data_IF_509528366548
#
_entry.id   IF_509528366548
#
_cell.length_a   1.000
_cell.length_b   1.000
_cell.length_c   1.000
_cell.angle_alpha   90.00
_cell.angle_beta   90.00
_cell.angle_gamma   90.00
#
_symmetry.space_group_name_H-M   'P 1'
#
loop_
_entity.id
_entity.type
_entity.pdbx_description
1 polymer ?
#
# COMPACT_ATOMS: atom_id res chain seq x y z
N UNK A 1 -24.40 -5.28 6.51
CA UNK A 1 -24.42 -3.88 5.54
C UNK A 1 -23.06 -3.53 6.04
N UNK A 2 -22.20 -3.56 4.86
CA UNK A 2 -20.66 -2.84 5.07
C UNK A 2 -20.72 -1.32 5.18
N UNK A 3 -20.66 -1.22 6.65
CA UNK A 3 -20.14 0.52 6.75
C UNK A 3 -19.47 1.09 5.84
N UNK A 4 -18.40 0.71 5.01
CA UNK A 4 -18.15 1.26 3.76
C UNK A 4 -18.73 2.27 2.76
N UNK A 5 -19.59 1.28 2.68
CA UNK A 5 -20.89 1.50 1.32
C UNK A 5 -21.81 2.74 1.42
N UNK A 6 -21.92 2.83 2.38
CA UNK A 6 -22.86 3.86 3.58
C UNK A 6 -22.29 5.42 3.41
N UNK A 7 -20.85 5.42 3.99
CA UNK A 7 -20.44 6.62 4.04
C UNK A 7 -19.14 7.31 2.70
N UNK A 8 -19.00 6.70 1.60
CA UNK A 8 -18.89 6.45 0.41
C UNK A 8 -18.55 8.07 -0.18
N UNK A 9 -19.63 8.82 -0.42
CA UNK A 9 -20.28 10.07 -0.91
C UNK A 9 -19.51 11.31 0.08
N UNK A 10 -19.45 11.36 1.18
CA UNK A 10 -18.90 12.02 2.12
C UNK A 10 -17.55 11.46 2.87
N UNK A 11 -17.04 10.39 2.62
CA UNK A 11 -15.62 10.10 3.33
C UNK A 11 -14.39 10.47 1.96
N UNK A 12 -14.48 11.46 0.99
CA UNK A 12 -13.52 11.13 0.28
C UNK A 12 -13.57 12.76 0.42
N UNK A 13 -14.37 14.19 0.42
CA UNK A 13 -14.07 15.84 1.16
C UNK A 13 -13.38 15.21 2.09
N UNK A 14 -13.81 14.86 3.14
CA UNK A 14 -13.10 14.29 4.65
C UNK A 14 -11.90 14.35 4.50
N UNK A 15 -11.25 12.93 3.94
CA UNK A 15 -10.33 12.53 3.91
C UNK A 15 -9.08 13.18 3.12
N UNK A 16 -9.51 14.15 2.04
CA UNK A 16 -8.77 15.23 1.30
C UNK A 16 -8.24 16.54 2.99
N UNK A 17 -9.34 16.93 2.94
CA UNK A 17 -9.45 18.12 4.09
C UNK A 17 -8.41 17.12 5.14
N UNK A 18 -8.57 16.29 5.63
CA UNK A 18 -7.81 15.53 7.03
C UNK A 18 -6.32 15.21 6.41
N UNK A 19 -5.89 16.01 4.84
CA UNK A 19 -4.58 15.44 4.37
C UNK A 19 -3.91 14.21 4.25
N UNK A 20 -4.98 13.57 4.17
CA UNK A 20 -4.76 11.84 3.79
C UNK A 20 -4.16 11.79 2.10
N UNK A 21 -4.95 12.55 1.09
CA UNK A 21 -4.70 12.37 -0.18
C UNK A 21 -2.96 12.69 0.01
N UNK A 22 -2.37 13.98 0.37
CA UNK A 22 -0.42 14.17 0.39
C UNK A 22 -0.47 12.93 1.07
N UNK A 23 -0.45 12.29 2.21
CA UNK A 23 0.12 11.04 3.21
C UNK A 23 0.24 9.89 1.58
N UNK A 24 -1.07 9.92 1.34
CA UNK A 24 -0.99 8.87 -0.10
C UNK A 24 -0.12 8.72 -0.73
N UNK A 25 -0.06 10.05 -1.51
CA UNK A 25 1.15 10.61 -2.37
C UNK A 25 2.44 10.55 -1.99
N UNK A 26 2.57 10.72 -0.82
CA UNK A 26 4.06 10.79 -0.36
C UNK A 26 4.92 9.19 -0.24
N UNK A 27 3.80 8.08 -0.97
CA UNK A 27 4.91 7.19 -1.22
C UNK A 27 5.42 6.98 -2.44
N UNK A 28 4.92 7.88 -3.51
CA UNK A 28 5.45 7.88 -4.74
C UNK A 28 6.65 8.81 -4.21
N UNK A 29 7.22 9.56 -4.01
CA UNK A 29 8.19 10.47 -3.94
C UNK A 29 9.51 9.41 -4.09
N UNK A 30 9.98 10.23 -5.06
CA UNK A 30 11.40 9.53 -5.96
C UNK A 30 10.96 8.24 -6.42
N UNK A 31 9.61 8.12 -7.10
CA UNK A 31 9.37 6.53 -7.77
C UNK A 31 10.03 7.45 -9.24
N UNK A 32 10.25 6.61 -10.11
CA UNK A 32 10.49 6.65 -11.50
C UNK A 32 9.66 4.90 -11.91
N UNK A 33 10.30 5.07 -13.47
CA UNK A 33 9.64 4.38 -14.40
C UNK A 33 8.31 3.42 -13.94
N UNK A 34 8.18 2.20 -14.01
CA UNK A 34 6.64 1.59 -13.66
C UNK A 34 6.56 1.39 -12.03
N UNK A 35 5.36 1.58 -11.56
CA UNK A 35 4.81 1.64 -10.62
C UNK A 35 3.71 0.63 -10.08
N UNK A 36 3.52 -0.59 -9.25
CA UNK A 36 2.76 -1.47 -8.97
C UNK A 36 2.45 -0.88 -8.00
N UNK A 37 0.91 -0.26 -7.65
CA UNK A 37 -0.17 0.10 -6.77
C UNK A 37 -0.80 -0.88 -6.03
N UNK A 38 -0.71 -2.46 -4.93
CA UNK A 38 -1.00 -3.51 -4.60
C UNK A 38 -2.24 -3.03 -3.27
N UNK A 39 -3.47 -3.78 -3.44
CA UNK A 39 -4.46 -3.07 -2.46
C UNK A 39 -5.02 -1.50 -3.26
N UNK A 40 -4.56 -1.10 -4.69
CA UNK A 40 -5.46 -0.02 -5.04
C UNK A 40 -6.49 0.80 -5.21
N UNK A 41 -7.61 -0.01 -4.51
CA UNK A 41 -8.93 0.26 -4.35
C UNK A 41 -9.12 1.06 -5.30
N UNK A 42 -9.98 1.96 -5.70
CA UNK A 42 -10.22 3.25 -6.58
C UNK A 42 -9.24 3.65 -7.30
N UNK A 43 -7.93 3.70 -7.23
CA UNK A 43 -6.94 3.71 -8.07
C UNK A 43 -6.43 5.38 -7.61
N UNK A 44 -6.54 5.66 -6.32
CA UNK A 44 -6.12 7.22 -6.18
C UNK A 44 -4.94 7.93 -6.72
N UNK A 45 -3.82 6.92 -6.62
CA UNK A 45 -2.62 7.58 -7.09
C UNK A 45 -2.40 7.59 -8.31
N UNK A 46 -3.12 6.84 -9.18
CA UNK A 46 -2.69 6.98 -10.59
C UNK A 46 -2.66 8.39 -11.42
N UNK A 47 -3.10 8.94 -11.34
CA UNK A 47 -3.12 10.69 -11.65
C UNK A 47 -1.51 11.29 -11.01
N UNK A 48 -0.85 10.48 -10.03
CA UNK A 48 -0.07 11.32 -9.50
C UNK A 48 1.00 10.77 -9.79
N UNK A 49 1.12 9.00 -11.00
CA UNK A 49 2.66 8.42 -10.77
C UNK A 49 3.17 9.16 -12.34
N UNK A 50 4.15 9.75 -12.43
CA UNK A 50 5.12 9.98 -13.07
C UNK A 50 5.32 9.33 -14.40
N UNK A 51 5.04 8.16 -14.39
CA UNK A 51 5.59 7.28 -15.24
C UNK A 51 4.08 5.85 -15.62
N UNK A 52 4.83 4.35 -16.00
CA UNK A 52 3.45 3.79 -15.99
C UNK A 52 2.76 3.26 -14.59
N UNK A 53 1.60 3.34 -14.40
CA UNK A 53 1.16 2.97 -13.54
C UNK A 53 0.04 1.36 -13.52
N UNK A 54 0.46 1.02 -12.52
CA UNK A 54 -0.58 -0.45 -12.56
C UNK A 54 -1.17 -0.49 -11.00
N UNK A 55 -2.85 -0.72 -11.49
CA UNK A 55 -3.43 -0.73 -10.00
C UNK A 55 -3.67 -2.19 -9.92
N UNK A 56 -3.75 -2.86 -8.68
CA UNK A 56 -3.67 -4.78 -8.32
C UNK A 56 -4.93 -4.50 -7.11
N UNK A 57 -6.61 -4.97 -7.41
CA UNK A 57 -7.16 -4.76 -5.80
C UNK A 57 -8.26 -6.44 -6.03
N UNK A 58 -8.43 -7.26 -5.04
CA UNK A 58 -8.98 -8.65 -5.19
C UNK A 58 -10.67 -8.25 -5.83
N UNK A 59 -11.08 -6.64 -5.31
CA UNK A 59 -12.68 -6.20 -5.40
C UNK A 59 -12.87 -5.48 -6.43
N UNK A 60 -13.38 -6.47 -7.79
CA UNK A 60 -14.06 -5.72 -8.54
C UNK A 60 -14.76 -4.36 -8.73
N UNK A 61 -15.52 -4.46 -7.30
CA UNK A 61 -16.70 -3.15 -7.45
C UNK A 61 -15.72 -1.91 -6.77
N UNK A 62 -14.11 -1.98 -6.12
CA UNK A 62 -13.61 -1.11 -6.24
C UNK A 62 -12.51 -0.39 -7.60
N UNK A 63 -12.71 -1.49 -8.38
CA UNK A 63 -11.67 -1.45 -9.53
C UNK A 63 -12.67 -0.56 -10.49
N UNK A 64 -14.31 -0.87 -10.63
CA UNK A 64 -15.12 -0.23 -11.50
C UNK A 64 -15.18 1.35 -11.14
N UNK A 65 -14.78 2.14 -9.87
CA UNK A 65 -14.79 2.98 -8.96
C UNK A 65 -13.60 3.67 -9.83
N UNK A 66 -12.25 3.78 -9.85
CA UNK A 66 -11.01 3.59 -10.74
C UNK A 66 -11.08 4.07 -11.64
N UNK A 67 -10.32 5.37 -11.60
CA UNK A 67 -10.03 6.40 -12.95
C UNK A 67 -8.31 5.64 -13.24
N UNK A 68 -8.08 4.98 -13.99
CA UNK A 68 -6.36 4.61 -14.13
C UNK A 68 -6.34 3.81 -15.64
N UNK A 69 -5.35 3.59 -16.14
CA UNK A 69 -5.33 2.81 -17.35
C UNK A 69 -5.14 1.57 -17.32
N UNK A 70 -4.49 1.05 -16.32
CA UNK A 70 -4.09 -0.71 -16.41
C UNK A 70 -4.47 -0.85 -14.55
N UNK A 71 -5.86 -1.65 -14.59
CA UNK A 71 -6.42 -2.05 -13.41
C UNK A 71 -6.51 -3.46 -13.74
N UNK A 72 -6.24 -4.49 -12.37
CA UNK A 72 -5.83 -5.84 -12.87
C UNK A 72 -6.69 -6.37 -11.54
N UNK A 73 -7.72 -7.11 -11.65
CA UNK A 73 -8.88 -7.70 -10.36
C UNK A 73 -7.78 -9.11 -10.06
N UNK A 74 -7.11 -8.87 -9.45
CA UNK A 74 -6.34 -10.30 -8.51
C UNK A 74 -5.86 -10.64 -7.05
N UNK A 75 -5.75 -11.62 -6.95
CA UNK A 75 -5.35 -11.92 -5.36
C UNK A 75 -4.29 -11.13 -5.05
N UNK A 76 -3.55 -10.52 -4.35
CA UNK A 76 -2.07 -9.65 -4.45
C UNK A 76 -1.02 -10.89 -3.88
N UNK A 77 -1.75 -11.84 -3.36
CA UNK A 77 -0.91 -13.21 -2.85
C UNK A 77 -0.30 -13.99 -3.90
N UNK A 78 -1.26 -14.17 -4.89
CA UNK A 78 -0.56 -14.16 -6.35
C UNK A 78 -0.68 -13.43 -7.37
N UNK A 79 0.22 -12.85 -7.78
CA UNK A 79 0.45 -11.65 -8.33
C UNK A 79 0.26 -12.00 -9.50
N UNK A 80 -0.41 -11.78 -10.96
CA UNK A 80 -0.04 -12.10 -12.26
C UNK A 80 1.19 -11.19 -13.11
N UNK A 81 1.89 -11.13 -12.32
CA UNK A 81 2.68 -10.72 -13.18
C UNK A 81 4.09 -11.54 -12.77
N UNK A 82 5.56 -11.41 -13.97
CA UNK A 82 7.20 -12.32 -13.42
C UNK A 82 7.72 -11.09 -12.65
N UNK A 83 8.48 -11.63 -12.08
CA UNK A 83 9.53 -11.43 -11.21
C UNK A 83 10.10 -10.48 -11.61
N UNK A 84 10.29 -9.34 -10.85
CA UNK A 84 11.01 -7.91 -11.10
C UNK A 84 10.67 -7.02 -12.42
N UNK A 85 8.76 -6.89 -12.29
CA UNK A 85 8.31 -6.16 -13.53
C UNK A 85 8.84 -4.71 -12.89
N UNK A 86 8.01 -4.57 -11.65
CA UNK A 86 8.34 -2.77 -11.82
C UNK A 86 9.44 -2.40 -10.47
N UNK A 87 9.32 -1.34 -10.98
CA UNK A 87 10.85 0.04 -10.55
C UNK A 87 10.44 -0.37 -9.07
N UNK A 88 8.87 0.31 -8.94
CA UNK A 88 8.33 0.84 -7.81
C UNK A 88 7.10 -0.05 -7.43
N UNK A 89 6.77 -0.65 -6.19
CA UNK A 89 5.73 -1.34 -5.35
C UNK A 89 5.51 -0.61 -4.30
N UNK A 90 3.86 0.23 -4.78
CA UNK A 90 3.28 0.49 -3.54
C UNK A 90 2.14 -0.18 -2.96
N UNK A 91 1.85 -0.12 -1.39
CA UNK A 91 0.50 -0.26 -1.19
C UNK A 91 -0.06 1.26 0.05
N UNK A 92 -1.07 1.37 0.35
CA UNK A 92 -1.49 2.34 1.21
C UNK A 92 -3.09 1.76 1.66
N UNK A 93 -2.64 1.70 3.03
CA UNK A 93 -3.57 1.71 3.93
C UNK A 93 -4.86 0.06 3.24
N UNK A 94 -3.90 -0.63 2.93
CA UNK A 94 -4.51 -2.12 2.44
C UNK A 94 -3.79 -2.97 3.48
N UNK A 95 -2.46 -3.08 4.06
CA UNK A 95 -1.85 -4.27 4.69
C UNK A 95 -2.32 -4.90 5.42
N UNK A 96 -2.75 -3.36 6.15
CA UNK A 96 -3.58 -2.94 7.83
C UNK A 96 -4.73 -3.66 8.54
N UNK A 97 -5.04 -3.90 7.19
CA UNK A 97 -6.67 -5.11 6.77
C UNK A 97 -6.89 -6.19 6.87
N UNK A 98 -5.71 -6.47 6.84
CA UNK A 98 -4.92 -7.89 7.18
C UNK A 98 -4.64 -8.57 7.82
N UNK A 99 -4.86 -9.94 8.67
CA UNK A 99 -4.35 -10.62 9.65
C UNK A 99 -2.66 -10.94 9.55
N UNK A 100 -1.81 -11.09 10.14
CA UNK A 100 -0.19 -11.47 9.76
C UNK A 100 -0.35 -12.25 9.15
N UNK A 101 -0.90 -13.49 9.30
CA UNK A 101 -0.62 -14.80 8.19
C UNK A 101 -1.32 -14.68 6.98
N UNK A 102 -2.33 -13.53 6.70
CA UNK A 102 -2.58 -13.41 5.35
C UNK A 102 -1.78 -12.38 4.83
N UNK A 103 -1.06 -11.16 5.44
CA UNK A 103 0.12 -10.26 4.93
C UNK A 103 1.42 -10.92 4.45
N UNK A 104 1.80 -11.86 5.18
CA UNK A 104 3.07 -12.63 4.78
C UNK A 104 3.45 -13.22 3.74
N UNK A 105 2.58 -14.08 2.45
CA UNK A 105 2.12 -14.18 1.20
C UNK A 105 2.60 -13.20 0.34
N UNK A 106 1.55 -12.19 0.92
CA UNK A 106 1.38 -10.50 -0.15
C UNK A 106 2.62 -9.88 -0.19
N UNK A 107 3.56 -10.11 1.28
CA UNK A 107 4.66 -9.29 1.27
C UNK A 107 5.62 -9.99 0.44
N UNK A 108 5.50 -11.07 0.47
CA UNK A 108 6.87 -12.31 -0.42
C UNK A 108 6.25 -11.48 -2.00
N UNK A 109 5.18 -11.48 -2.20
CA UNK A 109 4.62 -11.07 -3.84
C UNK A 109 4.68 -9.82 -3.93
N UNK A 110 4.83 -8.81 -3.48
CA UNK A 110 5.51 -7.87 -3.62
C UNK A 110 6.81 -7.53 -3.37
N UNK A 111 7.73 -8.31 -2.90
CA UNK A 111 9.02 -8.17 -3.09
C UNK A 111 9.59 -9.03 -4.19
N UNK A 112 8.58 -10.17 -4.93
CA UNK A 112 9.30 -11.12 -6.00
C UNK A 112 9.18 -10.06 -7.15
N UNK A 113 8.45 -9.10 -7.46
CA UNK A 113 7.95 -8.55 -8.59
C UNK A 113 8.21 -7.00 -8.74
N UNK A 114 9.31 -6.86 -7.32
CA UNK A 114 9.91 -5.64 -7.55
C UNK A 114 10.89 -5.57 -7.85
N UNK A 115 11.90 -4.32 -8.47
CA UNK A 115 13.02 -4.13 -9.04
C UNK A 115 13.88 -3.11 -7.77
N UNK A 116 13.31 -2.60 -7.71
CA UNK A 116 14.64 -1.46 -6.93
C UNK A 116 13.87 -0.55 -5.40
N UNK A 117 12.36 -0.49 -5.63
CA UNK A 117 11.81 -0.01 -4.13
C UNK A 117 10.58 -0.47 -3.43
N UNK A 118 10.21 -0.44 -2.61
CA UNK A 118 9.10 -1.14 -1.70
C UNK A 118 8.44 0.17 -0.93
N UNK A 119 7.24 1.06 -0.83
CA UNK A 119 6.83 1.40 -0.21
C UNK A 119 5.33 1.37 0.53
N UNK A 120 5.33 1.59 1.35
CA UNK A 120 4.09 1.39 1.87
C UNK A 120 3.55 2.55 2.54
N UNK A 121 2.09 2.97 3.42
CA UNK A 121 2.10 3.74 4.28
C UNK A 121 0.99 2.89 4.90
N UNK A 122 1.43 2.48 6.02
CA UNK A 122 0.36 1.97 7.21
C UNK A 122 1.10 2.12 8.35
N UNK A 123 -0.26 1.73 9.52
CA UNK A 123 0.32 1.88 11.05
C UNK A 123 1.23 0.73 11.21
N UNK A 124 2.37 0.97 11.57
CA UNK A 124 3.39 0.19 12.19
C UNK A 124 3.64 0.68 13.88
N UNK A 125 4.05 -0.59 14.39
CA UNK A 125 4.09 -0.89 15.80
C UNK A 125 5.62 -0.12 16.04
N UNK A 126 5.57 0.05 17.22
CA UNK A 126 4.73 0.29 18.54
C UNK A 126 3.55 1.64 18.39
N UNK A 127 2.65 1.49 18.01
CA UNK A 127 1.14 2.62 18.63
C UNK A 127 0.40 2.68 19.74
N UNK A 128 0.35 4.31 20.28
CA UNK A 128 -0.19 4.09 21.03
C UNK A 128 -1.97 4.12 20.95
N UNK A 129 -2.52 3.93 22.25
CA UNK A 129 -4.13 3.46 22.04
C UNK A 129 -4.59 4.65 21.85
N UNK A 130 -4.57 6.29 21.99
CA UNK A 130 -4.94 7.26 21.15
C UNK A 130 -4.87 7.36 19.48
N UNK A 131 -3.69 6.71 19.34
CA UNK A 131 -3.25 6.40 17.57
C UNK A 131 -3.92 5.73 16.95
N UNK A 132 -3.94 4.15 17.26
CA UNK A 132 -4.96 3.29 16.97
C UNK A 132 -5.91 3.72 16.82
N UNK A 133 -7.04 4.20 17.82
CA UNK A 133 -8.63 4.44 16.98
C UNK A 133 -8.22 5.51 16.35
N UNK A 134 -7.50 6.43 15.56
CA UNK A 134 -7.44 6.89 14.35
C UNK A 134 -6.86 5.62 13.17
N UNK A 135 -6.74 4.32 13.09
CA UNK A 135 -6.51 3.76 12.34
C UNK A 135 -7.49 3.17 11.96
N UNK A 136 -8.89 3.78 12.49
CA UNK A 136 -9.62 2.54 11.58
C UNK A 136 -9.89 1.12 12.07
N UNK A 137 -9.52 0.66 13.31
CA UNK A 137 -9.18 -0.64 13.54
C UNK A 137 -7.98 -1.51 12.29
N UNK A 138 -7.46 -1.12 11.79
CA UNK A 138 -6.27 -1.50 11.29
C UNK A 138 -5.29 -2.35 12.03
N UNK A 139 -4.96 -3.45 11.58
CA UNK A 139 -3.37 -3.99 12.45
C UNK A 139 -2.13 -3.39 11.83
N UNK A 140 -1.68 -2.64 13.11
CA UNK A 140 -0.35 -2.31 13.22
C UNK A 140 0.87 -3.07 12.53
N UNK A 141 1.49 -3.17 11.60
CA UNK A 141 2.28 -3.68 10.72
C UNK A 141 3.53 -3.86 11.58
N UNK A 142 4.81 -5.22 12.05
CA UNK A 142 5.69 -4.93 12.59
C UNK A 142 6.94 -5.28 11.17
N UNK A 143 7.63 -4.40 11.49
CA UNK A 143 8.89 -3.91 10.91
C UNK A 143 9.62 -5.70 10.39
N UNK A 144 9.21 -6.43 11.60
CA UNK A 144 9.76 -7.53 11.53
C UNK A 144 9.20 -8.64 10.12
N UNK A 145 8.35 -8.31 10.04
CA UNK A 145 7.26 -9.17 9.21
C UNK A 145 7.64 -8.64 7.68
N UNK A 146 8.14 -7.15 7.80
CA UNK A 146 8.55 -6.93 6.09
C UNK A 146 10.12 -7.76 5.77
N UNK A 147 10.88 -7.78 7.04
CA UNK A 147 12.31 -8.29 6.40
C UNK A 147 12.31 -9.96 6.45
N UNK A 148 11.07 -10.44 7.37
CA UNK A 148 10.83 -12.19 7.35
C UNK A 148 9.88 -12.25 5.65
N UNK A 149 9.52 -11.20 4.92
CA UNK A 149 9.03 -11.61 3.67
C UNK A 149 10.05 -11.37 2.54
N UNK A 150 11.27 -11.24 2.82
CA UNK A 150 12.37 -11.05 2.37
C UNK A 150 12.61 -9.23 1.66
N UNK A 151 12.27 -8.28 2.58
CA UNK A 151 12.34 -6.73 2.45
C UNK A 151 13.68 -6.69 3.71
N UNK A 152 14.69 -5.69 2.70
CA UNK A 152 15.77 -4.96 3.73
C UNK A 152 15.09 -3.37 3.60
N UNK A 153 14.76 -3.15 4.90
CA UNK A 153 13.80 -2.00 5.40
C UNK A 153 15.16 -0.78 5.30
N UNK A 154 15.01 0.56 4.19
CA UNK A 154 15.64 1.52 4.35
C UNK A 154 15.69 2.58 5.39
N UNK A 155 14.16 2.68 5.75
CA UNK A 155 13.69 3.65 6.52
C UNK A 155 12.25 3.58 7.19
N UNK A 156 12.14 4.22 8.44
CA UNK A 156 10.95 3.90 8.78
C UNK A 156 10.54 5.14 9.33
N UNK A 157 9.31 6.16 8.75
CA UNK A 157 9.12 7.52 8.71
C UNK A 157 9.28 8.33 7.73
N UNK A 158 8.42 9.33 7.43
CA UNK A 158 7.91 9.76 8.74
C UNK A 158 6.42 9.84 8.76
N UNK A 159 6.30 9.75 9.82
CA UNK A 159 4.71 9.82 10.49
C UNK A 159 4.01 10.66 10.17
N UNK A 160 2.58 10.45 9.37
CA UNK A 160 1.57 11.11 8.71
C UNK A 160 0.22 11.07 9.20
N UNK A 161 -0.55 11.76 8.76
CA UNK A 161 -1.92 11.67 9.40
C UNK A 161 -2.10 11.35 10.98
N UNK A 162 -1.91 12.74 11.51
CA UNK A 162 -1.96 12.99 12.69
C UNK A 162 -0.80 11.53 13.63
N UNK A 163 0.24 11.47 12.89
CA UNK A 163 1.01 10.38 13.70
C UNK A 163 0.69 8.56 13.65
N UNK A 164 -0.57 8.39 13.13
CA UNK A 164 -1.31 7.56 13.12
C UNK A 164 -0.99 6.40 12.00
N UNK A 165 0.01 6.82 10.65
CA UNK A 165 0.58 5.65 9.45
C UNK A 165 1.64 6.66 9.76
N UNK A 166 2.84 5.27 9.31
CA UNK A 166 4.15 5.87 9.03
C UNK A 166 4.37 5.33 7.29
N UNK A 167 5.39 5.58 6.79
CA UNK A 167 5.96 5.85 5.56
C UNK A 167 7.26 4.95 5.52
N UNK A 168 7.17 3.61 5.62
CA UNK A 168 8.13 2.72 5.29
C UNK A 168 8.71 2.59 3.65
N UNK A 169 10.13 2.64 3.83
CA UNK A 169 10.94 2.32 2.41
C UNK A 169 11.55 1.00 2.39
N UNK A 170 11.59 -0.06 1.83
CA UNK A 170 12.32 -0.87 1.95
C UNK A 170 12.76 -1.32 0.52
N UNK A 171 13.68 -2.40 0.00
CA UNK A 171 13.78 -2.96 -1.61
C UNK A 171 13.96 -4.18 -0.86
N UNK A 172 13.53 -5.07 -2.39
CA UNK A 172 13.90 -6.61 -2.07
C UNK A 172 15.15 -6.98 -1.89
N UNK A 173 15.63 -8.02 -0.98
CA UNK A 173 16.31 -8.56 -0.78
C UNK A 173 17.01 -8.87 -2.14
N UNK A 174 18.28 -9.03 -2.14
CA UNK A 174 18.70 -9.57 -3.71
C UNK A 174 18.62 -11.62 -3.50
N UNK A 175 17.69 -11.93 -4.22
CA UNK A 175 17.60 -13.81 -4.28
C UNK A 175 19.08 -13.87 -4.43
N UNK A 176 19.71 -14.97 -3.36
CA UNK A 176 20.78 -15.70 -3.95
C UNK A 176 20.07 -16.49 -5.06
N UNK A 177 20.99 -16.57 -5.64
CA UNK A 177 21.20 -17.41 -7.03
C UNK A 177 21.37 -18.79 -6.56
#
# INVERSE_FOLDING_TARGET
MDVGTVLAPAYDPLMRLCGWTRAQRSVLSASQGSVLDVGCGPARLADAVPGTYVGVDLRLAMLTRAHGPHLVCADAAALPFPNRTFDTVVSTAFLGLLSPDRRHPILCEMARVCTHRIRILEPVSPLSTARRALTLSRQPIDIDELCDAGWHVRSVGPRVYAGAYTLVTAEPQAQSR
#
